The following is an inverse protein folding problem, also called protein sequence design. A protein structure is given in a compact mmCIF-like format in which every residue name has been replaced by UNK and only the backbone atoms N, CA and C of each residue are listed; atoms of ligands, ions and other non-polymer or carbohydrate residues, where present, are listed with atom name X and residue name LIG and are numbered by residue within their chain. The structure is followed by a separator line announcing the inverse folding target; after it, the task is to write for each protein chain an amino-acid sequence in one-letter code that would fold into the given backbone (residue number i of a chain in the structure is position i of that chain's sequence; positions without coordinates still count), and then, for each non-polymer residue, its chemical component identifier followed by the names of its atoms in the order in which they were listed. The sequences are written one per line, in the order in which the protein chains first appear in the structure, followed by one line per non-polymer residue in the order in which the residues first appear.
data_IF_470203141610
#
_entry.id   IF_470203141610
#
_cell.length_a   1.000
_cell.length_b   1.000
_cell.length_c   1.000
_cell.angle_alpha   90.00
_cell.angle_beta   90.00
_cell.angle_gamma   90.00
#
_symmetry.space_group_name_H-M   'P 1'
#
loop_
_entity.id
_entity.type
_entity.pdbx_description
1 polymer ?
#
# COMPACT_ATOMS: atom_id res chain seq x y z
N UNK A 1 -0.46 8.63 4.87
CA UNK A 1 -0.94 9.46 6.40
C UNK A 1 -0.06 9.01 7.08
N UNK A 2 0.27 10.03 7.79
CA UNK A 2 2.01 9.75 8.69
C UNK A 2 3.17 10.02 7.61
N UNK A 3 2.91 9.37 6.74
CA UNK A 3 4.17 10.00 5.80
C UNK A 3 4.66 11.37 5.51
N UNK A 4 5.86 11.40 5.67
CA UNK A 4 6.36 12.35 5.05
C UNK A 4 6.14 12.31 3.62
N UNK A 5 5.92 13.39 2.73
CA UNK A 5 5.75 13.46 1.19
C UNK A 5 7.25 12.98 0.51
N UNK A 6 8.12 13.46 1.25
CA UNK A 6 9.72 13.72 0.38
C UNK A 6 10.28 12.09 0.70
N UNK A 7 10.23 11.65 1.84
CA UNK A 7 10.60 10.37 1.97
C UNK A 7 9.69 9.20 1.10
N UNK A 8 8.34 9.32 1.05
CA UNK A 8 7.38 8.95 0.58
C UNK A 8 7.58 8.66 -1.14
N UNK A 9 8.13 9.43 -1.71
CA UNK A 9 8.50 9.95 -2.97
C UNK A 9 9.90 8.92 -3.34
N UNK A 10 11.04 9.26 -2.68
CA UNK A 10 12.00 8.54 -2.68
C UNK A 10 11.80 7.06 -3.05
N UNK A 11 11.30 6.28 -1.31
CA UNK A 11 11.00 5.10 -1.36
C UNK A 11 9.96 4.47 -2.64
N UNK A 12 9.12 5.58 -3.04
CA UNK A 12 7.79 5.11 -4.35
C UNK A 12 8.86 4.75 -5.68
N UNK A 13 9.98 5.89 -5.87
CA UNK A 13 10.92 6.18 -6.86
C UNK A 13 12.04 4.82 -6.95
N UNK A 14 12.13 4.33 -5.75
CA UNK A 14 13.11 3.18 -5.57
C UNK A 14 12.48 1.82 -6.30
N UNK A 15 10.95 1.71 -5.44
CA UNK A 15 10.34 0.65 -6.26
C UNK A 15 9.60 0.91 -7.55
N UNK A 16 9.55 1.85 -8.24
CA UNK A 16 9.40 1.93 -9.31
C UNK A 16 10.64 1.51 -10.31
N UNK A 17 11.97 2.41 -10.01
CA UNK A 17 12.90 1.66 -10.71
C UNK A 17 13.08 0.00 -10.26
N UNK A 18 13.01 -0.32 -9.48
CA UNK A 18 13.40 -1.79 -9.25
C UNK A 18 12.11 -2.87 -9.21
N UNK A 19 11.05 -2.33 -9.33
CA UNK A 19 9.54 -3.49 -9.31
C UNK A 19 9.57 -4.55 -9.57
N UNK A 20 9.51 -5.07 -9.34
CA UNK A 20 9.31 -6.94 -8.23
C UNK A 20 11.02 -7.47 -8.73
N UNK A 21 12.27 -6.70 -9.07
CA UNK A 21 13.38 -7.13 -8.78
C UNK A 21 14.34 -6.67 -6.90
N UNK A 22 15.48 -7.21 -6.67
CA UNK A 22 15.88 -7.81 -5.32
C UNK A 22 15.88 -6.81 -4.70
N UNK A 23 16.31 -5.28 -5.89
CA UNK A 23 15.82 -4.25 -5.18
C UNK A 23 15.19 -3.35 -4.62
N UNK A 24 13.69 -4.28 -4.61
CA UNK A 24 12.43 -3.66 -4.56
C UNK A 24 12.32 -3.50 -2.98
N UNK A 25 11.89 -2.10 -2.21
CA UNK A 25 11.90 -1.86 -1.02
C UNK A 25 10.75 -2.68 -0.81
N UNK A 26 8.98 -2.97 -2.23
CA UNK A 26 7.90 -3.41 -1.79
C UNK A 26 7.85 -5.11 -1.76
N UNK A 27 9.09 -5.43 -1.89
CA UNK A 27 9.52 -6.53 -2.93
C UNK A 27 8.62 -7.62 -1.43
N UNK A 28 9.28 -7.90 -0.22
CA UNK A 28 8.60 -8.75 0.83
C UNK A 28 6.74 -8.84 0.90
N UNK A 29 5.96 -7.72 0.38
CA UNK A 29 4.75 -7.77 -0.03
C UNK A 29 4.25 -8.85 -0.98
N UNK A 30 5.22 -8.87 -1.88
CA UNK A 30 4.52 -8.94 -3.26
C UNK A 30 5.09 -10.74 -3.28
N UNK A 31 6.02 -11.07 -3.24
CA UNK A 31 7.12 -12.14 -2.92
C UNK A 31 6.53 -13.41 -2.51
N UNK A 32 5.88 -13.25 -1.28
CA UNK A 32 5.38 -14.55 -0.53
C UNK A 32 4.01 -15.35 -1.03
N UNK A 33 3.29 -14.48 -2.41
CA UNK A 33 2.10 -15.06 -3.09
C UNK A 33 2.79 -15.98 -4.26
N UNK A 34 1.64 -16.91 -4.62
CA UNK A 34 0.48 -17.06 -4.14
C UNK A 34 0.88 -17.91 -2.82
N UNK A 35 -0.76 -17.91 -1.69
CA UNK A 35 -0.56 -18.39 -0.56
C UNK A 35 -1.74 -19.48 -0.13
N UNK A 36 -1.68 -20.13 0.44
CA UNK A 36 -2.97 -21.22 0.97
C UNK A 36 -3.98 -20.32 1.56
N UNK A 37 -5.01 -20.73 1.29
CA UNK A 37 -6.21 -20.31 1.87
C UNK A 37 -6.12 -19.79 3.54
N UNK A 38 -5.47 -21.12 4.63
CA UNK A 38 -5.37 -20.78 5.72
C UNK A 38 -4.46 -19.53 5.93
N UNK A 39 -3.57 -19.15 5.46
CA UNK A 39 -2.29 -18.40 5.38
C UNK A 39 -2.91 -16.91 5.50
N UNK A 40 -3.99 -17.03 4.13
CA UNK A 40 -4.98 -15.84 3.79
C UNK A 40 -6.05 -15.13 4.84
N UNK A 41 -6.23 -16.29 5.02
CA UNK A 41 -7.28 -16.19 6.46
C UNK A 41 -6.96 -15.74 7.76
N UNK A 42 -5.43 -15.80 7.77
CA UNK A 42 -4.93 -15.75 9.13
C UNK A 42 -4.14 -14.48 9.34
N UNK A 43 -4.14 -13.91 7.51
CA UNK A 43 -3.45 -12.46 7.31
C UNK A 43 -4.61 -11.75 7.82
N UNK A 44 -5.81 -11.58 7.15
CA UNK A 44 -7.18 -11.07 6.70
C UNK A 44 -7.53 -11.27 8.63
N UNK A 45 -7.66 -11.94 9.04
CA UNK A 45 -7.84 -11.76 10.51
C UNK A 45 -7.15 -11.06 11.62
N UNK A 46 -5.72 -11.16 11.25
CA UNK A 46 -4.54 -10.31 12.05
C UNK A 46 -4.99 -8.74 11.69
N UNK A 47 -5.68 -7.95 10.52
CA UNK A 47 -6.10 -7.32 10.12
C UNK A 47 -7.38 -6.42 10.94
N UNK A 48 -8.14 -7.58 10.52
CA UNK A 48 -9.60 -6.90 10.93
C UNK A 48 -9.52 -7.30 12.88
N UNK A 49 -8.64 -7.38 13.22
CA UNK A 49 -8.26 -7.05 14.86
C UNK A 49 -7.36 -6.74 14.90
N UNK A 50 -6.72 -6.15 14.31
CA UNK A 50 -6.05 -4.92 15.04
C UNK A 50 -4.58 -4.97 15.08
N UNK A 51 -4.19 -6.47 15.07
CA UNK A 51 -2.95 -7.08 15.58
C UNK A 51 -2.22 -6.36 14.30
N UNK A 52 -2.20 -6.45 13.09
CA UNK A 52 -1.30 -6.00 11.85
C UNK A 52 -0.78 -4.61 11.97
N UNK A 53 -2.00 -3.67 12.60
CA UNK A 53 -1.92 -2.53 13.03
C UNK A 53 -1.38 -2.15 13.92
N UNK A 54 -1.20 -2.79 14.78
CA UNK A 54 -0.75 -2.69 16.51
C UNK A 54 1.10 -3.01 15.97
N UNK A 55 1.32 -4.32 15.13
CA UNK A 55 2.93 -4.09 15.33
C UNK A 55 3.64 -3.39 14.42
N UNK A 56 3.20 -2.82 13.24
CA UNK A 56 3.50 -2.14 12.36
C UNK A 56 3.72 -0.59 13.27
N UNK A 57 2.84 -0.24 14.14
CA UNK A 57 2.96 1.08 14.41
C UNK A 57 4.33 0.99 16.17
N UNK A 58 3.86 -0.02 16.35
CA UNK A 58 5.10 -0.70 17.18
C UNK A 58 6.37 -0.59 16.47
N UNK A 59 6.35 -1.27 15.53
CA UNK A 59 7.87 -0.96 14.93
C UNK A 59 8.03 0.29 14.51
N UNK A 60 7.34 0.94 14.29
CA UNK A 60 7.61 2.37 13.35
C UNK A 60 7.93 3.42 14.46
N UNK A 61 7.18 3.43 15.88
CA UNK A 61 7.38 4.19 16.92
C UNK A 61 9.19 3.78 17.88
N UNK A 62 9.27 2.30 18.01
CA UNK A 62 9.89 1.93 18.35
C UNK A 62 11.73 1.65 17.74
N UNK A 63 11.26 1.80 16.21
CA UNK A 63 12.66 1.98 15.27
C UNK A 63 12.67 3.19 14.83
N UNK A 64 12.12 4.29 15.01
CA UNK A 64 12.27 5.73 14.89
C UNK A 64 12.93 6.47 16.36
N UNK A 65 12.53 5.78 17.26
CA UNK A 65 12.87 6.38 18.67
C UNK A 65 14.51 5.89 19.33
N UNK A 66 14.85 4.31 19.17
CA UNK A 66 16.10 3.64 19.16
C UNK A 66 16.71 3.81 17.88
N UNK A 67 16.70 3.78 16.60
CA UNK A 67 17.29 4.05 15.97
C UNK A 67 17.86 5.28 16.34
N UNK A 68 19.57 5.47 16.27
CA UNK A 68 20.19 6.37 15.93
C UNK A 68 20.87 6.06 14.41
N UNK A 69 20.25 6.31 13.38
CA UNK A 69 20.87 6.46 11.83
C UNK A 69 21.34 4.78 10.94
N UNK A 70 20.66 3.57 11.72
CA UNK A 70 21.26 1.90 11.12
C UNK A 70 21.40 2.05 9.88
N UNK A 71 22.39 2.29 8.98
CA UNK A 71 22.51 1.75 7.46
C UNK A 71 22.71 0.40 7.38
N UNK A 72 21.95 -0.03 6.69
CA UNK A 72 21.94 -1.67 6.40
C UNK A 72 23.56 -1.73 5.98
N UNK A 73 24.01 -2.79 5.70
CA UNK A 73 25.55 -3.42 5.05
C UNK A 73 25.59 -3.22 3.49
N UNK A 74 24.21 -3.29 2.63
CA UNK A 74 24.21 -2.70 1.54
C UNK A 74 24.06 -1.96 0.62
N UNK A 75 24.94 -0.74 1.75
CA UNK A 75 24.21 0.38 1.14
C UNK A 75 23.67 1.11 0.75
N UNK A 76 22.53 0.05 0.36
CA UNK A 76 20.50 0.58 0.12
C UNK A 76 19.92 1.56 1.59
N UNK A 77 19.86 2.53 1.55
CA UNK A 77 18.87 3.60 2.65
C UNK A 77 17.25 3.17 1.76
N UNK A 78 16.91 2.51 2.48
CA UNK A 78 14.96 2.38 1.86
C UNK A 78 14.99 3.99 3.00
N UNK A 79 14.64 4.30 3.02
CA UNK A 79 13.59 5.65 3.83
C UNK A 79 12.51 5.04 3.92
N UNK A 80 11.49 4.34 5.11
CA UNK A 80 10.37 4.52 5.39
C UNK A 80 10.46 5.23 7.07
N UNK A 81 10.36 6.20 7.21
CA UNK A 81 10.19 7.17 8.25
C UNK A 81 11.69 7.34 8.99
N UNK A 82 12.39 8.52 8.58
CA UNK A 82 13.47 8.82 9.14
C UNK A 82 13.74 9.67 9.89
N UNK A 83 12.91 10.38 10.29
CA UNK A 83 13.18 11.77 11.08
C UNK A 83 12.16 11.54 12.42
N UNK A 84 12.71 12.08 13.63
CA UNK A 84 12.45 11.79 14.65
C UNK A 84 11.13 13.25 14.84
N UNK A 85 11.63 14.02 13.91
CA UNK A 85 10.46 15.31 13.80
C UNK A 85 9.50 15.07 13.10
N UNK A 86 9.64 14.22 12.05
CA UNK A 86 7.86 13.46 11.35
C UNK A 86 7.21 12.57 12.44
N UNK A 87 7.77 11.39 13.32
CA UNK A 87 7.34 11.23 14.80
C UNK A 87 6.82 11.93 15.46
N UNK A 88 7.24 13.11 15.93
CA UNK A 88 7.02 14.02 16.48
C UNK A 88 5.81 14.81 15.77
N UNK A 89 5.96 15.21 14.82
CA UNK A 89 4.48 16.19 14.01
C UNK A 89 3.09 14.84 13.93
N UNK A 90 3.34 13.93 14.15
CA UNK A 90 2.25 13.05 13.63
C UNK A 90 1.91 12.68 15.50
N UNK A 91 3.04 12.69 16.57
CA UNK A 91 2.27 12.74 17.83
C UNK A 91 1.41 13.91 18.07
N UNK A 92 2.06 14.97 17.88
CA UNK A 92 1.91 16.20 18.11
C UNK A 92 -0.13 16.36 17.47
N UNK A 93 -0.07 16.34 16.45
CA UNK A 93 -0.95 16.28 15.40
C UNK A 93 -2.40 15.47 16.01
N UNK A 94 -1.68 13.99 16.33
CA UNK A 94 -2.59 13.16 16.99
C UNK A 94 -3.19 13.64 18.73
N UNK A 95 -2.41 14.40 19.53
CA UNK A 95 -2.99 14.60 20.61
C UNK A 95 -3.95 16.15 20.18
N UNK A 96 -3.24 17.08 19.06
CA UNK A 96 -4.21 18.16 18.90
C UNK A 96 -5.93 17.63 18.81
N UNK A 97 -6.01 16.61 17.43
CA UNK A 97 -6.80 15.57 17.08
C UNK A 97 -7.63 15.55 18.32
N UNK A 98 -7.43 14.60 19.03
CA UNK A 98 -7.66 14.01 20.32
C UNK A 98 -8.21 14.87 21.33
N UNK A 99 -7.26 15.96 21.45
CA UNK A 99 -7.88 17.39 22.33
C UNK A 99 -9.17 18.08 21.94
N UNK A 100 -9.46 18.62 20.67
CA UNK A 100 -10.20 18.52 19.42
C UNK A 100 -11.96 18.09 20.24
N UNK A 101 -11.33 16.89 19.95
CA UNK A 101 -13.03 15.89 20.19
C UNK A 101 -13.04 15.88 21.41
N UNK A 102 -12.21 16.06 22.55
CA UNK A 102 -12.65 15.87 23.93
C UNK A 102 -13.35 17.31 24.24
N UNK A 103 -12.75 18.36 23.76
CA UNK A 103 -13.13 19.72 24.37
C UNK A 103 -14.43 19.71 24.10
N UNK A 104 -14.81 19.43 22.97
CA UNK A 104 -16.19 19.14 22.22
C UNK A 104 -17.49 18.29 22.88
N UNK A 105 -17.20 17.29 24.14
CA UNK A 105 -17.33 15.89 24.82
C UNK A 105 -17.53 14.67 24.37
N UNK A 106 -17.08 14.68 23.22
CA UNK A 106 -16.97 13.69 22.28
C UNK A 106 -15.85 12.53 21.42
N UNK A 107 -14.75 12.90 22.55
CA UNK A 107 -13.57 12.31 22.96
C UNK A 107 -13.30 10.54 22.28
N UNK A 108 -14.64 10.13 22.61
CA UNK A 108 -14.72 8.64 22.00
C UNK A 108 -14.59 8.53 20.38
N UNK A 109 -15.09 9.92 19.75
CA UNK A 109 -14.82 10.21 17.68
C UNK A 109 -13.56 9.89 17.43
N UNK A 110 -12.84 10.16 18.58
CA UNK A 110 -10.94 9.88 18.09
C UNK A 110 -10.97 8.09 17.92
N UNK A 111 -11.23 7.73 18.72
CA UNK A 111 -11.27 6.22 18.88
C UNK A 111 -11.78 5.43 17.84
N UNK A 112 -13.73 5.51 17.55
CA UNK A 112 -14.06 4.80 16.66
C UNK A 112 -14.35 5.35 15.10
N UNK A 113 -13.56 6.74 14.76
CA UNK A 113 -13.49 7.11 13.44
C UNK A 113 -11.99 7.46 13.31
N UNK A 114 -10.53 7.25 14.10
CA UNK A 114 -9.62 7.46 13.88
C UNK A 114 -8.67 6.03 14.41
N UNK A 115 -8.65 6.26 15.32
CA UNK A 115 -7.43 4.80 16.03
C UNK A 115 -8.64 3.37 15.42
N UNK A 116 -9.20 3.17 15.59
CA UNK A 116 -10.06 1.77 15.37
C UNK A 116 -10.29 1.65 13.86
N UNK A 117 -10.49 2.63 12.88
CA UNK A 117 -10.06 1.91 11.87
C UNK A 117 -8.45 2.16 11.02
N UNK A 118 -8.06 2.91 11.55
CA UNK A 118 -6.21 3.04 11.29
C UNK A 118 -5.62 1.62 11.81
N UNK A 119 -5.98 1.38 12.87
CA UNK A 119 -5.70 -0.35 13.17
C UNK A 119 -6.46 -1.86 12.79
N UNK A 120 -7.53 -1.71 12.13
CA UNK A 120 -8.30 -2.75 11.62
C UNK A 120 -8.36 -2.42 10.40
N UNK A 121 -9.34 -1.96 9.79
CA UNK A 121 -9.93 -1.84 8.40
C UNK A 121 -9.28 -1.49 7.48
N UNK A 122 -8.64 -0.50 7.60
CA UNK A 122 -7.25 0.31 7.22
C UNK A 122 -6.24 -0.61 7.15
N UNK A 123 -5.98 -1.86 7.59
CA UNK A 123 -4.62 -2.44 7.35
C UNK A 123 -5.15 -3.57 6.32
N UNK A 124 -6.43 -3.61 6.20
CA UNK A 124 -7.71 -4.89 5.81
C UNK A 124 -7.06 -4.44 4.18
N UNK A 125 -7.44 -3.16 3.76
CA UNK A 125 -7.83 -2.47 2.47
C UNK A 125 -6.30 -2.61 1.86
N UNK A 126 -5.33 -1.70 2.96
CA UNK A 126 -4.53 -1.98 1.96
C UNK A 126 -3.68 -3.07 1.80
N UNK A 127 -4.26 -4.05 2.27
CA UNK A 127 -3.34 -5.42 2.55
C UNK A 127 -4.12 -5.98 0.47
N UNK A 128 -5.28 -5.82 0.70
CA UNK A 128 -6.16 -6.37 -0.36
C UNK A 128 -5.42 -5.49 -1.57
N UNK A 129 -5.27 -4.07 -1.49
CA UNK A 129 -4.86 -3.14 -2.64
C UNK A 129 -3.39 -3.51 -3.00
N UNK A 130 -2.20 -3.70 -1.87
CA UNK A 130 -0.97 -4.30 -2.24
C UNK A 130 -0.73 -5.95 -3.15
N UNK A 131 -1.70 -6.50 -2.96
CA UNK A 131 -1.75 -7.69 -3.53
C UNK A 131 -2.45 -7.21 -4.70
N UNK A 132 -3.03 -6.57 -5.07
CA UNK A 132 -3.94 -6.46 -6.10
C UNK A 132 -2.80 -5.76 -6.96
N UNK A 133 -1.73 -4.98 -6.81
CA UNK A 133 -1.02 -4.54 -7.55
C UNK A 133 0.01 -5.14 -8.19
N UNK A 134 0.79 -6.10 -7.02
CA UNK A 134 1.98 -6.35 -7.37
C UNK A 134 2.28 -8.13 -7.14
N UNK A 135 1.03 -8.78 -6.64
CA UNK A 135 1.11 -9.82 -6.24
C UNK A 135 0.85 -11.19 -7.24
N UNK A 136 2.15 -12.11 -7.15
CA UNK A 136 1.47 -13.04 -8.55
C UNK A 136 1.69 -12.44 -9.86
N UNK A 137 2.41 -11.46 -9.82
CA UNK A 137 2.42 -10.81 -11.60
C UNK A 137 3.79 -11.75 -12.12
N UNK A 138 3.90 -11.81 -13.68
CA UNK A 138 4.42 -12.69 -14.36
C UNK A 138 6.11 -11.77 -13.75
N UNK A 139 6.07 -10.52 -13.94
CA UNK A 139 7.36 -9.80 -13.93
C UNK A 139 8.75 -10.03 -14.83
N UNK A 140 7.98 -10.54 -16.25
CA UNK A 140 9.03 -10.79 -17.17
C UNK A 140 9.40 -9.19 -17.89
N UNK A 141 8.48 -8.34 -17.82
CA UNK A 141 8.85 -6.61 -18.50
C UNK A 141 8.08 -5.83 -17.62
N UNK A 142 8.55 -4.40 -17.98
CA UNK A 142 7.69 -3.47 -17.65
C UNK A 142 5.95 -3.71 -17.78
N UNK A 143 6.05 -4.52 -18.92
CA UNK A 143 3.87 -4.77 -18.93
C UNK A 143 3.61 -5.45 -17.89
N UNK A 144 4.01 -6.24 -17.43
CA UNK A 144 3.45 -7.38 -16.63
C UNK A 144 3.99 -7.56 -15.19
N UNK A 145 4.89 -6.17 -14.41
CA UNK A 145 5.67 -6.33 -13.32
C UNK A 145 4.67 -5.48 -12.00
N UNK A 146 3.41 -4.80 -13.15
CA UNK A 146 2.17 -4.28 -12.19
C UNK A 146 0.98 -4.85 -12.55
N UNK A 147 -0.27 -4.82 -11.88
CA UNK A 147 -1.44 -5.26 -12.39
C UNK A 147 -2.50 -4.39 -12.47
N UNK A 148 -3.33 -4.41 -13.71
CA UNK A 148 -4.73 -3.50 -13.71
C UNK A 148 -5.91 -4.33 -13.13
N UNK A 149 -6.70 -4.13 -12.28
CA UNK A 149 -7.72 -4.69 -11.53
C UNK A 149 -8.68 -3.83 -11.70
N UNK A 150 -9.76 -4.12 -12.60
CA UNK A 150 -11.22 -3.47 -12.84
C UNK A 150 -11.45 -3.37 -11.48
N UNK A 151 -12.13 -2.21 -10.74
CA UNK A 151 -13.22 -1.72 -10.03
C UNK A 151 -13.90 -0.93 -9.95
N UNK A 152 -14.83 -1.64 -9.37
CA UNK A 152 -16.62 -1.05 -9.37
C UNK A 152 -16.91 0.04 -8.62
N UNK A 153 -17.87 0.41 -8.49
CA UNK A 153 -17.87 2.03 -7.21
C UNK A 153 -17.41 2.05 -5.94
N UNK A 154 -17.88 0.36 -5.70
CA UNK A 154 -17.54 0.10 -4.21
C UNK A 154 -16.18 -0.41 -4.03
N UNK A 155 -15.46 -0.82 -4.91
CA UNK A 155 -14.26 -1.06 -4.56
C UNK A 155 -13.19 -0.05 -5.00
N UNK A 156 -13.43 1.06 -5.69
CA UNK A 156 -12.63 2.29 -5.87
C UNK A 156 -13.39 3.38 -4.82
N UNK A 157 -14.46 3.01 -4.10
CA UNK A 157 -14.03 4.06 -2.92
C UNK A 157 -13.71 3.49 -1.69
N UNK A 158 -13.33 2.18 -1.76
CA UNK A 158 -13.00 1.57 -0.81
C UNK A 158 -11.27 1.28 -0.18
N UNK A 159 -10.93 0.11 -2.00
CA UNK A 159 -10.12 -0.23 -2.01
C UNK A 159 -8.76 0.39 -2.88
N UNK A 160 -9.71 1.00 -3.63
CA UNK A 160 -8.49 1.66 -4.54
C UNK A 160 -8.92 2.74 -5.34
N UNK A 161 -9.23 4.12 -4.34
CA UNK A 161 -9.67 5.00 -4.62
C UNK A 161 -8.34 5.79 -5.25
N UNK A 162 -8.62 7.29 -6.04
CA UNK A 162 -7.56 7.63 -6.84
C UNK A 162 -7.15 7.16 -8.01
N UNK A 163 -7.88 6.22 -8.69
CA UNK A 163 -7.79 5.13 -9.96
C UNK A 163 -6.68 4.58 -10.01
N UNK A 164 -5.96 4.13 -8.28
CA UNK A 164 -4.77 2.68 -8.33
C UNK A 164 -5.17 1.42 -8.90
N UNK A 165 -6.18 1.13 -9.02
CA UNK A 165 -6.39 0.14 -9.72
C UNK A 165 -6.43 -0.23 -11.13
N UNK A 166 -5.83 1.08 -11.74
CA UNK A 166 -5.14 1.04 -12.99
C UNK A 166 -3.27 1.51 -12.54
N UNK A 167 -2.64 0.33 -11.97
CA UNK A 167 -1.63 0.30 -11.47
C UNK A 167 -0.33 0.41 -12.22
N UNK A 168 -1.04 -0.84 -13.03
CA UNK A 168 0.22 -0.98 -14.29
C UNK A 168 0.36 0.22 -15.13
N UNK A 169 0.08 1.10 -15.49
CA UNK A 169 -0.46 2.55 -15.77
C UNK A 169 0.07 3.19 -15.30
N UNK A 170 -0.14 3.33 -14.08
CA UNK A 170 0.91 4.15 -12.80
C UNK A 170 2.23 3.95 -12.98
N UNK A 171 2.72 2.49 -13.18
CA UNK A 171 4.25 2.54 -13.09
C UNK A 171 5.04 2.44 -14.98
N UNK A 172 3.71 2.37 -15.76
CA UNK A 172 4.01 2.40 -16.88
C UNK A 172 4.71 4.19 -17.44
N UNK A 173 3.81 5.17 -16.86
CA UNK A 173 3.10 6.55 -17.22
C UNK A 173 2.99 7.64 -15.54
N UNK A 174 4.14 7.32 -14.85
CA UNK A 174 3.91 7.72 -13.51
C UNK A 174 3.71 9.08 -13.44
N UNK A 175 4.04 9.89 -14.35
CA UNK A 175 3.93 11.52 -14.77
C UNK A 175 2.21 11.81 -14.83
N UNK A 176 1.44 10.75 -15.21
CA UNK A 176 0.02 10.63 -15.50
C UNK A 176 -0.59 11.05 -14.44
N UNK A 177 -1.54 11.97 -14.21
CA UNK A 177 -2.29 12.33 -13.39
C UNK A 177 -3.24 11.34 -13.06
N UNK A 178 -3.64 10.80 -11.77
CA UNK A 178 -4.40 9.54 -11.82
C UNK A 178 -5.07 9.55 -12.36
N UNK A 179 -6.15 10.32 -12.67
CA UNK A 179 -8.17 10.57 -13.33
C UNK A 179 -7.60 10.47 -14.54
N UNK A 180 -6.21 10.58 -15.12
CA UNK A 180 -6.45 9.87 -16.71
C UNK A 180 -5.54 8.81 -16.74
N UNK A 181 -5.38 7.88 -15.56
CA UNK A 181 -4.64 6.54 -16.09
C UNK A 181 -5.91 5.40 -16.97
N UNK A 182 -7.17 5.68 -16.59
CA UNK A 182 -8.18 4.74 -17.72
C UNK A 182 -7.96 5.45 -18.72
N UNK A 183 -7.73 6.10 -19.58
CA UNK A 183 -7.78 6.94 -20.40
C UNK A 183 -5.95 5.93 -21.37
N UNK A 184 -4.86 5.86 -20.45
CA UNK A 184 -3.39 5.59 -20.68
C UNK A 184 -3.88 4.20 -20.43
N UNK A 185 -4.74 3.70 -20.12
CA UNK A 185 -4.80 1.84 -19.93
C UNK A 185 -6.31 1.55 -21.28
N UNK A 186 -6.75 2.17 -21.76
CA UNK A 186 -7.60 2.45 -23.16
C UNK A 186 -6.35 2.54 -24.19
N UNK A 187 -5.24 3.34 -24.36
CA UNK A 187 -4.63 3.63 -24.93
C UNK A 187 -3.37 2.58 -25.72
N UNK A 188 -3.23 1.65 -24.05
CA UNK A 188 -1.89 0.36 -24.42
C UNK A 188 -2.97 -0.67 -24.69
N UNK A 189 -4.26 -1.06 -24.48
CA UNK A 189 -5.26 -1.90 -25.08
C UNK A 189 -5.23 -1.93 -26.95
N UNK A 190 -4.90 -0.47 -27.29
CA UNK A 190 -4.89 -0.46 -28.77
C UNK A 190 -3.53 -1.22 -29.44
N UNK A 191 -2.76 -1.12 -28.62
CA UNK A 191 -1.44 -1.53 -29.36
C UNK A 191 -0.64 -2.69 -28.90
N UNK A 192 -1.30 -3.15 -27.61
CA UNK A 192 -1.07 -4.31 -26.72
C UNK A 192 -2.02 -5.52 -26.64
N UNK A 193 -1.36 -6.96 -27.02
CA UNK A 193 -2.82 -7.89 -26.19
C UNK A 193 -3.20 -7.66 -24.79
N UNK A 194 -4.44 -8.50 -24.13
CA UNK A 194 -3.86 -8.90 -23.10
C UNK A 194 -3.33 -9.96 -22.11
N UNK A 195 -2.69 -10.74 -22.85
CA UNK A 195 -1.55 -11.64 -22.62
C UNK A 195 -0.79 -11.42 -22.04
N UNK A 196 -0.20 -10.03 -22.79
CA UNK A 196 0.85 -9.47 -22.73
C UNK A 196 0.90 -8.41 -20.95
N UNK A 197 -0.37 -8.54 -21.05
CA UNK A 197 -0.54 -7.33 -19.67
C UNK A 197 -0.97 -8.27 -18.82
N UNK A 198 -0.65 -7.98 -17.55
CA UNK A 198 -1.23 -8.05 -16.33
C UNK A 198 -2.60 -7.91 -15.96
N UNK A 199 -3.52 -8.03 -16.45
CA UNK A 199 -5.26 -7.51 -16.46
C UNK A 199 -6.32 -8.99 -15.68
N UNK A 200 -6.99 -8.59 -14.61
CA UNK A 200 -8.03 -8.82 -13.71
C UNK A 200 -9.57 -8.11 -13.86
N UNK A 201 -10.30 -8.44 -14.16
CA UNK A 201 -11.77 -8.86 -14.56
C UNK A 201 -12.27 -7.69 -13.10
N UNK A 202 -11.79 -8.19 -11.89
CA UNK A 202 -12.22 -7.26 -10.73
C UNK A 202 -11.30 -8.08 -9.42
N UNK A 203 -11.83 -7.56 -8.15
CA UNK A 203 -10.88 -7.93 -7.09
C UNK A 203 -11.59 -9.87 -6.76
N UNK A 204 -12.10 -9.54 -6.74
CA UNK A 204 -12.43 -11.43 -6.40
C UNK A 204 -11.72 -12.58 -7.61
N UNK A 205 -11.68 -12.17 -8.36
CA UNK A 205 -10.65 -12.62 -9.67
C UNK A 205 -8.91 -13.16 -9.48
N UNK A 206 -9.07 -11.39 -9.12
CA UNK A 206 -7.66 -11.11 -8.73
C UNK A 206 -7.24 -12.02 -7.16
N UNK A 207 -8.17 -12.03 -6.21
CA UNK A 207 -7.79 -13.01 -4.78
C UNK A 207 -7.79 -13.86 -4.95
N UNK A 208 -8.94 -14.55 -5.87
CA UNK A 208 -8.49 -16.27 -6.43
C UNK A 208 -6.98 -16.10 -7.02
N UNK A 209 -6.62 -15.94 -7.79
CA UNK A 209 -5.58 -16.12 -8.88
C UNK A 209 -3.96 -16.03 -7.57
N UNK A 210 -4.32 -15.71 -6.18
CA UNK A 210 -2.66 -15.58 -5.85
C UNK A 210 -3.14 -16.22 -4.24
N UNK A 211 -4.03 -17.56 -4.80
CA UNK A 211 -4.51 -18.75 -3.51
C UNK A 211 -4.50 -19.91 -4.55
N UNK A 212 -3.84 -20.78 -3.38
CA UNK A 212 -3.23 -22.08 -3.78
C UNK A 212 -3.90 -23.14 -2.31
#
# INVERSE_FOLDING_TARGET
MWSDTYGYRHYHLAHHRNTQLEDDPDLSLSKPFPVEKKSMLRKVLRDIFGVSGLVQRYELIFKTLLKSDTKKNDGKKISGFESRNTLYGILISNIIIFFTFWILGQWWYFLAFWLLPLFTFFQLFLRIRNIAEHAGVKSKNDFNNARTTYANIIERAFVAPYYVNYHLEHHLFMFVPCYKLKKAHEMILKKHSNEDLEIKSGYVSMLRSVLI
#
